data_IF_478059954175
#
_entry.id   IF_478059954175
#
_cell.length_a   1.000
_cell.length_b   1.000
_cell.length_c   1.000
_cell.angle_alpha   90.00
_cell.angle_beta   90.00
_cell.angle_gamma   90.00
#
_symmetry.space_group_name_H-M   'P 1'
#
loop_
_entity.id
_entity.type
_entity.pdbx_description
1 polymer ?
#
# COMPACT_ATOMS: atom_id res chain seq x y z
N UNK A 1 6.76 -37.46 -16.60
CA UNK A 1 5.92 -36.76 -17.26
C UNK A 1 6.24 -35.20 -17.46
N UNK A 2 6.44 -34.86 -19.00
CA UNK A 2 6.45 -32.71 -19.17
C UNK A 2 4.97 -32.88 -18.65
N UNK A 3 5.00 -31.56 -18.06
CA UNK A 3 3.89 -30.36 -17.53
C UNK A 3 4.34 -29.35 -18.10
N UNK A 4 3.27 -28.60 -18.72
CA UNK A 4 3.55 -26.81 -19.02
C UNK A 4 2.83 -25.78 -17.56
N UNK A 5 3.34 -25.10 -17.26
CA UNK A 5 3.52 -24.17 -16.21
C UNK A 5 3.42 -22.66 -16.81
N UNK A 6 2.66 -21.94 -16.49
CA UNK A 6 2.52 -20.03 -16.81
C UNK A 6 2.98 -19.43 -15.65
N UNK A 7 3.41 -18.38 -15.28
CA UNK A 7 3.40 -17.04 -14.26
C UNK A 7 2.80 -16.32 -15.00
N UNK A 8 2.32 -14.89 -14.63
CA UNK A 8 2.33 -13.67 -15.30
C UNK A 8 3.44 -12.55 -13.71
N UNK A 9 3.89 -11.12 -14.25
CA UNK A 9 3.46 -10.58 -13.68
C UNK A 9 3.46 -9.13 -14.41
N UNK A 10 2.99 -7.79 -13.42
CA UNK A 10 2.32 -6.42 -13.84
C UNK A 10 3.76 -5.89 -13.62
N UNK A 11 4.23 -4.38 -13.97
CA UNK A 11 4.68 -3.21 -13.78
C UNK A 11 4.51 -3.11 -12.26
N UNK A 12 5.10 -1.76 -11.46
CA UNK A 12 4.68 -1.12 -10.54
C UNK A 12 3.90 -0.01 -10.83
N UNK A 13 3.51 0.17 -12.34
CA UNK A 13 2.81 1.43 -12.76
C UNK A 13 1.26 0.51 -13.05
N UNK A 14 1.56 -0.39 -12.94
CA UNK A 14 -0.12 -1.13 -12.63
C UNK A 14 -0.78 -0.69 -11.93
N UNK A 15 -2.49 -0.59 -11.57
CA UNK A 15 -3.18 0.22 -10.52
C UNK A 15 -3.12 -0.27 -9.48
N UNK A 16 -3.28 -2.23 -9.74
CA UNK A 16 -3.23 -2.72 -8.47
C UNK A 16 -1.92 -2.69 -7.53
N UNK A 17 -0.79 -2.55 -8.42
CA UNK A 17 0.81 -2.38 -7.70
C UNK A 17 0.88 -0.85 -7.25
N UNK A 18 0.31 -0.07 -7.78
CA UNK A 18 0.30 1.49 -7.09
C UNK A 18 -0.35 1.34 -5.96
N UNK A 19 -1.55 0.63 -5.71
CA UNK A 19 -2.47 0.68 -4.89
C UNK A 19 -1.20 -0.08 -3.57
N UNK A 20 -0.83 -1.16 -3.73
CA UNK A 20 -0.38 -2.41 -2.91
C UNK A 20 1.10 -1.36 -2.30
N UNK A 21 1.92 -0.27 -3.20
CA UNK A 21 2.93 0.54 -3.24
C UNK A 21 2.47 1.42 -1.96
N UNK A 22 1.50 2.23 -2.15
CA UNK A 22 1.08 3.19 -1.57
C UNK A 22 0.64 2.99 0.11
N UNK A 23 -0.35 1.32 0.15
CA UNK A 23 -0.65 0.66 1.34
C UNK A 23 1.14 0.37 1.83
N UNK A 24 1.91 -0.04 1.83
CA UNK A 24 3.17 -0.43 2.15
C UNK A 24 4.24 0.55 2.48
N UNK A 25 3.48 1.77 1.67
CA UNK A 25 4.50 3.09 2.51
C UNK A 25 3.77 3.51 3.22
N UNK A 26 2.39 3.57 3.65
CA UNK A 26 2.09 3.77 5.34
C UNK A 26 2.09 2.62 6.15
N UNK A 27 2.15 1.44 6.04
CA UNK A 27 2.73 0.66 7.02
C UNK A 27 4.33 0.83 7.31
N UNK A 28 5.27 1.08 6.50
CA UNK A 28 6.55 0.98 7.06
C UNK A 28 6.43 2.81 7.49
N UNK A 29 6.08 3.95 7.11
CA UNK A 29 5.85 4.93 8.05
C UNK A 29 5.04 4.77 9.19
N UNK A 30 4.18 3.75 9.34
CA UNK A 30 3.79 3.82 10.92
C UNK A 30 4.83 3.07 11.81
N UNK A 31 5.13 2.19 11.23
CA UNK A 31 5.98 1.15 11.73
C UNK A 31 7.55 1.74 12.25
N UNK A 32 7.90 2.97 11.08
CA UNK A 32 9.02 3.59 11.56
C UNK A 32 9.19 4.40 12.92
N UNK A 33 7.80 5.21 13.14
CA UNK A 33 7.50 6.15 14.50
C UNK A 33 7.20 5.65 15.17
N UNK A 34 6.16 3.97 15.24
CA UNK A 34 6.25 2.92 16.52
C UNK A 34 5.59 1.81 16.01
N UNK A 35 7.04 1.33 15.98
CA UNK A 35 7.22 -0.22 15.79
C UNK A 35 6.46 -1.22 16.32
N UNK A 36 5.48 -0.73 17.09
CA UNK A 36 4.06 -1.41 17.71
C UNK A 36 3.13 -1.15 16.88
N UNK A 37 2.99 -0.19 16.30
CA UNK A 37 1.38 -0.22 15.30
C UNK A 37 1.24 -1.60 14.59
N UNK A 38 -0.28 -1.51 14.90
CA UNK A 38 -0.83 -2.38 13.96
C UNK A 38 -1.91 -1.38 12.79
N UNK A 39 -1.52 -2.39 11.59
CA UNK A 39 -1.48 -1.87 10.11
C UNK A 39 -2.42 -2.40 9.31
N UNK A 40 -3.90 -2.40 9.05
CA UNK A 40 -4.63 -2.56 7.65
C UNK A 40 -4.95 -1.41 7.36
N UNK A 41 -4.13 -0.81 6.41
CA UNK A 41 -4.58 -0.03 5.37
C UNK A 41 -4.67 -0.50 3.99
N UNK A 42 -5.77 0.26 3.66
CA UNK A 42 -6.58 -0.60 1.79
C UNK A 42 -6.60 0.37 1.26
N UNK A 43 -5.60 0.28 -0.36
CA UNK A 43 -5.78 1.73 -1.39
C UNK A 43 -6.61 0.88 -2.25
N UNK A 44 -7.79 1.87 -2.64
CA UNK A 44 -8.46 2.01 -4.46
C UNK A 44 -7.92 3.08 -4.84
N UNK A 45 -7.50 2.96 -6.10
CA UNK A 45 -7.58 3.22 -7.08
C UNK A 45 -8.07 4.14 -8.50
N UNK A 46 -8.52 5.01 -8.78
CA UNK A 46 -9.20 4.74 -10.28
C UNK A 46 -8.96 6.58 -10.55
N UNK A 47 -9.65 6.63 -11.87
CA UNK A 47 -9.27 7.70 -12.14
C UNK A 47 -9.36 8.99 -11.68
N UNK A 48 -7.99 9.72 -11.30
CA UNK A 48 -8.27 11.31 -10.68
C UNK A 48 -8.68 10.77 -8.94
N UNK A 49 -8.58 9.84 -8.70
CA UNK A 49 -8.88 9.67 -7.07
C UNK A 49 -8.08 8.68 -6.55
N UNK A 50 -7.42 8.44 -5.58
CA UNK A 50 -7.10 7.78 -4.19
C UNK A 50 -8.34 7.72 -2.93
N UNK A 51 -8.19 6.44 -2.78
CA UNK A 51 -9.27 6.34 -1.46
C UNK A 51 -8.05 5.34 -0.72
N UNK A 52 -7.91 6.48 0.73
CA UNK A 52 -7.38 4.99 1.63
C UNK A 52 -8.65 4.83 2.52
N UNK A 53 -8.07 3.66 2.92
CA UNK A 53 -9.35 2.74 4.45
C UNK A 53 -8.73 2.07 5.58
N UNK A 54 -9.50 1.52 6.21
CA UNK A 54 -9.07 0.27 6.67
C UNK A 54 -8.66 0.88 8.52
N UNK A 55 -7.95 0.61 9.34
CA UNK A 55 -7.86 0.41 10.47
C UNK A 55 -6.57 0.89 11.25
N UNK A 56 -5.72 1.78 11.80
CA UNK A 56 -4.64 1.62 12.06
C UNK A 56 -4.87 2.14 13.51
N UNK A 57 -3.77 1.33 14.65
CA UNK A 57 -3.47 1.30 16.03
C UNK A 57 -2.06 1.89 16.05
N UNK A 58 -1.53 3.31 16.05
CA UNK A 58 -0.25 3.70 16.46
C UNK A 58 -0.44 4.60 17.29
N UNK A 59 0.76 5.23 17.92
CA UNK A 59 1.06 6.85 18.55
C UNK A 59 1.34 7.59 17.75
N UNK A 60 1.76 7.13 16.14
CA UNK A 60 2.29 8.17 15.31
C UNK A 60 0.97 8.79 14.61
N UNK A 61 1.34 10.13 13.91
CA UNK A 61 0.35 10.23 13.29
C UNK A 61 0.73 10.77 12.10
N UNK A 62 0.57 10.21 10.81
CA UNK A 62 1.18 10.46 9.77
C UNK A 62 0.43 11.78 8.79
N UNK A 63 0.68 12.32 8.02
CA UNK A 63 -0.17 13.04 6.60
C UNK A 63 0.00 11.67 5.50
N UNK A 64 -1.10 10.88 5.87
CA UNK A 64 -1.23 10.27 4.73
C UNK A 64 -1.50 10.53 3.16
N UNK A 65 -1.86 12.05 3.25
CA UNK A 65 -1.91 12.33 1.91
C UNK A 65 -0.83 12.71 1.09
N UNK A 66 0.48 13.11 1.90
CA UNK A 66 1.52 13.38 1.40
C UNK A 66 2.25 12.29 1.14
N UNK A 67 2.40 11.48 2.11
CA UNK A 67 2.75 9.76 1.64
C UNK A 67 2.14 9.33 0.76
N UNK A 68 1.06 9.74 0.32
CA UNK A 68 0.20 8.57 -0.48
C UNK A 68 0.70 9.24 -1.88
N UNK A 69 0.80 10.56 -2.04
CA UNK A 69 1.25 11.39 -3.23
C UNK A 69 2.48 11.59 -3.63
N UNK A 70 3.35 10.99 -2.93
CA UNK A 70 4.93 10.62 -2.77
C UNK A 70 5.21 9.09 -3.02
N UNK A 71 4.58 8.13 -3.33
CA UNK A 71 4.76 7.07 -4.17
C UNK A 71 4.23 7.53 -5.98
#
# INVERSE_FOLDING_TARGET
MPYLFTSESVSEGHPDKVADQISDALIDHFLAFDPQSKVACETLVTTGQVVLAGEVKSKAYLDVQEIARGV
#
